data_IF_522200357976
#
_entry.id   IF_522200357976
#
_cell.length_a   1.000
_cell.length_b   1.000
_cell.length_c   1.000
_cell.angle_alpha   90.00
_cell.angle_beta   90.00
_cell.angle_gamma   90.00
#
_symmetry.space_group_name_H-M   'P 1'
#
loop_
_entity.id
_entity.type
_entity.pdbx_description
1 polymer ?
#
# COMPACT_ATOMS: atom_id res chain seq x y z
N UNK A 1 14.34 1.10 -19.71
CA UNK A 1 13.57 2.09 -20.42
C UNK A 1 12.80 2.29 -18.78
N UNK A 2 12.44 2.99 -17.88
CA UNK A 2 11.61 3.21 -16.95
C UNK A 2 10.13 2.93 -17.15
N UNK A 3 9.80 2.12 -17.11
CA UNK A 3 7.99 1.26 -17.20
C UNK A 3 7.09 2.15 -16.45
N UNK A 4 7.08 3.69 -16.56
CA UNK A 4 5.81 4.70 -15.81
C UNK A 4 4.99 4.54 -16.76
N UNK A 5 3.48 3.65 -15.90
CA UNK A 5 2.65 4.10 -16.91
C UNK A 5 2.28 5.40 -16.71
N UNK A 6 1.60 6.10 -18.23
CA UNK A 6 0.88 7.54 -17.95
C UNK A 6 0.02 7.29 -16.84
N UNK A 7 -0.27 8.78 -16.28
CA UNK A 7 -0.99 9.16 -14.93
C UNK A 7 -2.40 8.86 -15.16
N UNK A 8 -3.22 9.16 -16.89
CA UNK A 8 -4.12 8.92 -16.74
C UNK A 8 -4.82 7.11 -17.03
N UNK A 9 -3.52 6.52 -17.84
CA UNK A 9 -3.80 4.80 -17.97
C UNK A 9 -4.08 4.32 -16.61
N UNK A 10 -3.45 4.86 -15.45
CA UNK A 10 -2.91 4.60 -13.83
C UNK A 10 -4.45 4.92 -13.46
N UNK A 11 -5.54 5.67 -13.90
CA UNK A 11 -6.87 6.26 -13.26
C UNK A 11 -7.63 5.10 -13.83
N UNK A 12 -7.61 4.66 -15.11
CA UNK A 12 -8.46 4.01 -15.53
C UNK A 12 -8.11 2.82 -14.98
N UNK A 13 -7.19 2.53 -14.67
CA UNK A 13 -6.81 1.01 -14.07
C UNK A 13 -7.75 0.58 -12.66
N UNK A 14 -7.14 2.20 -11.95
CA UNK A 14 -8.18 2.34 -10.59
C UNK A 14 -9.39 2.38 -10.96
N UNK A 15 -10.04 3.21 -11.72
CA UNK A 15 -11.52 2.80 -11.75
C UNK A 15 -12.06 1.56 -12.50
N UNK A 16 -10.96 0.87 -13.18
CA UNK A 16 -11.44 -0.95 -13.58
C UNK A 16 -11.76 -1.51 -12.06
N UNK A 17 -10.84 -1.51 -11.65
CA UNK A 17 -10.84 -2.11 -9.92
C UNK A 17 -11.65 -1.83 -9.19
N UNK A 18 -12.20 -0.60 -8.96
CA UNK A 18 -13.32 -0.18 -8.10
C UNK A 18 -14.51 -0.66 -8.50
N UNK A 19 -14.56 -0.75 -10.11
CA UNK A 19 -16.01 -1.04 -10.70
C UNK A 19 -16.35 -2.96 -10.49
N UNK A 20 -14.81 -3.32 -9.99
CA UNK A 20 -14.72 -4.48 -9.78
C UNK A 20 -14.69 -5.51 -11.54
N UNK A 21 -14.43 -4.59 -12.60
CA UNK A 21 -13.77 -5.20 -13.88
C UNK A 21 -12.35 -5.49 -13.52
N UNK A 22 -12.50 -7.12 -13.20
CA UNK A 22 -10.69 -7.42 -13.38
C UNK A 22 -10.26 -7.56 -14.57
N UNK A 23 -10.95 -8.29 -15.45
CA UNK A 23 -10.61 -8.08 -16.82
C UNK A 23 -9.99 -7.34 -17.44
N UNK A 24 -11.33 -5.90 -17.50
CA UNK A 24 -10.23 -4.59 -17.90
C UNK A 24 -9.20 -4.21 -17.07
N UNK A 25 -8.85 -4.48 -16.05
CA UNK A 25 -7.67 -4.21 -15.11
C UNK A 25 -6.95 -4.71 -15.64
N UNK A 26 -6.90 -6.39 -15.51
CA UNK A 26 -5.61 -7.13 -16.30
C UNK A 26 -5.16 -6.74 -17.70
N UNK A 27 -5.90 -6.40 -18.41
CA UNK A 27 -5.82 -5.95 -19.83
C UNK A 27 -5.16 -4.59 -19.83
N UNK A 28 -5.33 -3.74 -18.88
CA UNK A 28 -4.76 -2.65 -18.93
C UNK A 28 -3.67 -2.46 -18.32
N UNK A 29 -3.14 -3.35 -17.12
CA UNK A 29 -2.13 -3.77 -16.70
C UNK A 29 -0.95 -4.34 -17.21
N UNK A 30 -1.22 -5.15 -18.00
CA UNK A 30 0.13 -5.82 -19.04
C UNK A 30 0.14 -6.94 -18.38
N UNK A 31 1.38 -7.44 -18.75
CA UNK A 31 2.27 -8.71 -18.21
C UNK A 31 2.55 -8.32 -16.84
N UNK A 32 3.14 -8.95 -16.31
CA UNK A 32 4.09 -9.03 -15.12
C UNK A 32 5.52 -8.56 -15.08
N UNK A 33 6.37 -8.53 -16.22
CA UNK A 33 7.48 -9.23 -16.49
C UNK A 33 8.15 -7.51 -16.66
N UNK A 34 7.61 -6.49 -16.81
CA UNK A 34 8.57 -5.38 -16.26
C UNK A 34 8.82 -5.13 -14.19
N UNK A 35 10.20 -4.45 -14.17
CA UNK A 35 10.34 -3.89 -12.84
C UNK A 35 9.13 -2.92 -12.34
N UNK A 36 8.72 -2.72 -11.95
CA UNK A 36 7.62 -1.98 -11.31
C UNK A 36 8.15 -0.90 -10.87
N UNK A 37 8.08 0.50 -10.69
CA UNK A 37 8.35 1.64 -10.44
C UNK A 37 7.65 2.62 -9.82
N UNK A 38 6.20 2.10 -9.57
CA UNK A 38 5.08 2.83 -9.33
C UNK A 38 4.87 2.07 -8.06
N UNK A 39 4.63 2.42 -6.52
CA UNK A 39 3.93 1.87 -5.87
C UNK A 39 2.09 1.67 -6.03
N UNK A 40 1.63 2.87 -6.68
CA UNK A 40 0.20 2.67 -7.49
C UNK A 40 0.05 1.39 -8.21
N UNK A 41 0.65 1.09 -9.32
CA UNK A 41 0.61 -0.01 -9.99
C UNK A 41 1.29 -1.49 -9.37
N UNK A 42 1.77 -1.44 -8.99
CA UNK A 42 2.43 -2.84 -7.94
C UNK A 42 1.21 -3.00 -6.39
N UNK A 43 0.55 -1.65 -6.27
CA UNK A 43 -0.87 -1.78 -5.10
C UNK A 43 -2.12 -2.42 -6.33
N UNK A 44 -1.91 -1.96 -7.48
CA UNK A 44 -3.75 -2.56 -8.19
C UNK A 44 -2.99 -3.82 -8.83
N UNK A 45 -1.42 -4.22 -8.82
CA UNK A 45 -1.56 -5.89 -8.70
C UNK A 45 -1.59 -6.47 -8.33
N UNK A 46 -1.49 -6.13 -6.75
CA UNK A 46 -2.52 -6.62 -5.58
C UNK A 46 -3.13 -6.97 -5.35
N UNK A 47 -3.97 -5.93 -5.48
CA UNK A 47 -5.79 -5.67 -5.78
C UNK A 47 -6.19 -6.71 -6.48
N UNK A 48 -5.38 -6.85 -7.84
CA UNK A 48 -5.93 -7.73 -9.04
C UNK A 48 -5.55 -9.32 -8.10
N UNK A 49 -4.61 -9.36 -7.65
CA UNK A 49 -3.94 -11.21 -7.09
C UNK A 49 -4.95 -11.55 -6.50
N UNK A 50 -4.87 -10.41 -5.45
CA UNK A 50 -5.72 -10.83 -4.28
C UNK A 50 -7.27 -11.29 -4.55
N UNK A 51 -7.82 -10.43 -5.78
CA UNK A 51 -9.13 -10.72 -5.91
C UNK A 51 -9.57 -12.07 -6.91
N UNK A 52 -8.17 -12.11 -7.39
CA UNK A 52 -8.19 -13.61 -8.02
C UNK A 52 -8.05 -14.71 -7.82
N UNK A 53 -7.66 -14.82 -6.26
CA UNK A 53 -7.42 -15.68 -5.23
C UNK A 53 -5.73 -15.92 -5.40
N UNK A 54 -4.92 -15.24 -5.55
CA UNK A 54 -3.60 -15.56 -5.59
C UNK A 54 -3.20 -14.63 -4.51
N UNK A 55 -3.21 -15.18 -3.50
CA UNK A 55 -3.22 -14.15 -1.70
C UNK A 55 -1.24 -14.24 -1.88
N UNK A 56 -0.46 -15.08 -1.71
CA UNK A 56 0.98 -14.92 -1.83
C UNK A 56 1.73 -13.87 -2.87
N UNK A 57 0.97 -14.10 -4.13
CA UNK A 57 1.25 -12.63 -5.38
C UNK A 57 1.01 -11.74 -4.95
N UNK A 58 -0.03 -11.37 -4.24
CA UNK A 58 -0.63 -9.95 -4.10
C UNK A 58 -0.01 -9.57 -2.83
N UNK A 59 0.93 -10.61 -1.93
CA UNK A 59 1.90 -9.88 -0.75
C UNK A 59 3.43 -9.24 -1.20
N UNK A 60 3.46 -10.14 -2.31
CA UNK A 60 4.68 -10.22 -3.12
C UNK A 60 4.74 -8.58 -3.59
N UNK A 61 4.10 -7.90 -4.26
CA UNK A 61 3.30 -7.20 -4.96
C UNK A 61 3.39 -5.71 -3.96
N UNK A 62 2.75 -6.06 -2.60
CA UNK A 62 2.42 -5.14 -1.17
C UNK A 62 4.04 -4.98 -1.04
N UNK A 63 4.61 -6.04 -0.56
CA UNK A 63 6.18 -5.59 -0.38
C UNK A 63 6.95 -4.73 -1.44
N UNK A 64 6.34 -4.74 -3.21
CA UNK A 64 6.94 -4.13 -3.85
C UNK A 64 7.10 -2.67 -3.50
N UNK A 65 5.37 -2.43 -3.56
CA UNK A 65 4.71 -0.88 -3.21
C UNK A 65 5.00 -0.53 -1.89
N UNK A 66 5.34 -1.59 -1.30
CA UNK A 66 6.18 -0.51 0.29
C UNK A 66 7.65 -0.54 -0.08
N UNK A 67 8.34 -1.46 -0.49
CA UNK A 67 9.77 -0.53 -1.00
C UNK A 67 9.52 0.62 -1.69
N UNK A 68 9.03 0.47 -2.94
CA UNK A 68 9.00 1.77 -3.96
C UNK A 68 8.58 3.15 -2.97
N UNK A 69 7.74 2.97 -1.92
CA UNK A 69 7.16 4.15 -1.10
C UNK A 69 8.42 4.39 -0.47
N UNK A 70 9.06 3.37 0.38
CA UNK A 70 9.53 3.74 1.54
C UNK A 70 11.00 4.30 0.91
N UNK A 71 11.73 3.66 -0.47
CA UNK A 71 12.93 4.29 -0.60
C UNK A 71 12.40 5.93 -1.00
N UNK A 72 11.52 6.50 -1.20
CA UNK A 72 11.32 7.63 -1.76
C UNK A 72 11.28 8.92 -0.35
N UNK A 73 10.54 8.11 0.38
CA UNK A 73 9.40 9.44 0.97
C UNK A 73 9.71 9.23 2.68
N UNK A 74 10.53 8.06 3.06
CA UNK A 74 10.95 7.66 4.32
C UNK A 74 11.85 8.83 5.14
N UNK A 75 10.82 9.63 5.96
CA UNK A 75 11.40 10.15 7.14
C UNK A 75 10.44 10.00 8.39
N UNK A 76 10.52 9.41 9.72
CA UNK A 76 9.20 8.91 10.70
C UNK A 76 9.68 10.00 11.57
N UNK A 77 9.45 10.64 11.72
CA UNK A 77 8.63 11.85 12.41
C UNK A 77 7.48 11.90 13.34
N UNK A 78 7.55 12.54 14.45
CA UNK A 78 6.34 12.46 15.73
C UNK A 78 5.38 13.42 15.27
N UNK A 79 5.34 14.35 13.90
CA UNK A 79 3.78 14.75 13.56
C UNK A 79 3.56 13.74 12.17
N UNK A 80 4.18 13.39 11.59
CA UNK A 80 3.84 12.00 10.81
C UNK A 80 3.21 10.81 11.24
N UNK A 81 3.51 10.44 12.13
CA UNK A 81 2.89 9.57 12.97
C UNK A 81 1.68 10.09 13.63
N UNK A 82 1.32 11.22 14.45
CA UNK A 82 0.33 11.64 14.62
C UNK A 82 -0.90 12.09 13.62
N UNK A 83 -0.29 12.15 12.02
CA UNK A 83 -0.82 12.37 10.37
C UNK A 83 -1.58 11.05 10.49
N UNK A 84 -0.93 9.94 10.42
CA UNK A 84 -0.88 8.45 10.15
C UNK A 84 -2.27 8.10 11.44
N UNK A 85 -2.05 8.25 12.95
CA UNK A 85 -3.07 7.97 13.77
C UNK A 85 -4.57 8.38 13.34
N UNK A 86 -4.51 9.78 12.92
CA UNK A 86 -5.86 10.90 12.59
C UNK A 86 -6.25 9.69 11.03
N UNK A 87 -5.51 9.22 10.03
CA UNK A 87 -5.58 9.40 9.12
C UNK A 87 -6.35 7.18 8.59
N UNK A 88 -6.03 6.74 10.08
CA UNK A 88 -6.24 5.02 10.01
C UNK A 88 -7.69 5.43 10.29
N UNK A 89 -8.44 5.96 11.19
CA UNK A 89 -9.84 6.06 11.04
C UNK A 89 -10.81 6.59 10.23
N UNK A 90 -10.11 7.43 9.12
CA UNK A 90 -10.99 7.47 7.71
C UNK A 90 -10.67 7.25 6.81
N UNK A 91 -9.75 6.96 6.45
CA UNK A 91 -9.22 5.18 5.17
C UNK A 91 -10.12 4.39 5.03
N UNK A 92 -10.55 4.14 3.84
CA UNK A 92 -11.36 3.29 3.47
C UNK A 92 -10.86 1.62 3.41
N UNK A 93 -12.21 0.80 3.28
CA UNK A 93 -11.55 -0.60 3.70
C UNK A 93 -10.46 -0.54 2.77
N UNK A 94 -9.67 -1.84 3.61
CA UNK A 94 -8.19 -2.38 3.12
C UNK A 94 -8.71 -3.10 1.62
N UNK A 95 -7.96 -2.93 0.33
CA UNK A 95 -7.94 -3.33 -0.80
C UNK A 95 -8.72 -2.43 -1.72
N UNK A 96 -8.86 -1.47 -1.27
CA UNK A 96 -9.50 -0.32 -1.68
C UNK A 96 -8.85 0.82 -3.00
N UNK A 97 -8.93 0.85 -4.27
CA UNK A 97 -7.66 0.99 -4.84
C UNK A 97 -7.55 2.77 -4.73
N UNK A 98 -6.27 3.04 -4.17
CA UNK A 98 -6.48 4.89 -4.17
C UNK A 98 -5.88 5.42 -5.25
N UNK A 99 -6.30 6.55 -5.21
CA UNK A 99 -5.68 7.14 -6.59
C UNK A 99 -4.18 7.36 -7.08
N UNK A 100 -3.63 7.37 -8.04
CA UNK A 100 -2.59 7.45 -8.50
C UNK A 100 -1.41 8.24 -7.94
N UNK A 101 -2.26 10.18 -8.24
CA UNK A 101 -1.93 11.26 -7.39
C UNK A 101 -1.08 11.02 -5.91
N UNK A 102 -2.10 9.85 -4.89
CA UNK A 102 -1.33 10.22 -3.86
C UNK A 102 -0.27 9.47 -3.50
N UNK A 103 0.49 8.79 -4.53
CA UNK A 103 1.92 8.63 -4.69
C UNK A 103 2.66 9.92 -4.54
N UNK A 104 2.44 10.88 -5.45
CA UNK A 104 3.14 12.17 -5.16
C UNK A 104 2.99 12.94 -4.30
N UNK A 105 1.61 13.13 -3.97
CA UNK A 105 0.90 14.50 -2.90
C UNK A 105 0.91 13.69 -1.58
N UNK A 106 1.06 12.37 -0.91
CA UNK A 106 0.78 11.86 0.38
C UNK A 106 1.61 10.52 0.11
N UNK A 107 2.71 10.10 -0.52
CA UNK A 107 3.52 9.12 -0.26
C UNK A 107 3.13 8.39 0.71
N UNK A 108 3.32 8.94 2.45
CA UNK A 108 3.07 8.43 3.27
C UNK A 108 1.36 7.14 3.99
N UNK A 109 0.49 8.16 2.99
CA UNK A 109 -0.79 7.84 2.86
C UNK A 109 -1.16 6.08 1.94
N UNK A 110 -0.18 6.32 1.41
CA UNK A 110 0.10 4.84 0.31
C UNK A 110 0.90 3.72 1.14
N UNK A 111 1.64 4.14 1.81
CA UNK A 111 2.20 3.39 3.17
C UNK A 111 1.03 2.93 3.85
N UNK A 112 0.57 3.39 4.72
CA UNK A 112 -0.85 3.37 4.77
C UNK A 112 -1.30 2.29 4.46
N UNK A 113 -2.21 2.85 3.30
CA UNK A 113 -2.80 1.53 2.38
C UNK A 113 -2.17 0.29 2.26
N UNK A 114 -0.97 0.00 1.70
CA UNK A 114 -0.11 -0.92 1.95
C UNK A 114 -0.13 -2.14 2.88
N UNK A 115 0.19 -1.29 3.51
CA UNK A 115 0.42 -2.51 5.07
C UNK A 115 -0.57 -2.43 5.91
N UNK A 116 -2.38 -1.89 5.53
CA UNK A 116 -3.54 -2.61 6.44
C UNK A 116 -3.97 -3.28 5.45
N UNK A 117 -3.52 -3.34 4.00
CA UNK A 117 -4.29 -4.54 3.16
C UNK A 117 -3.03 -5.69 3.10
N UNK A 118 -1.93 -5.29 3.54
CA UNK A 118 -0.74 -7.04 3.71
C UNK A 118 -1.36 -7.45 4.57
N UNK A 119 -1.68 -6.73 5.84
CA UNK A 119 -1.88 -7.22 7.28
C UNK A 119 -3.54 -7.87 7.33
N UNK A 120 -4.50 -7.86 6.22
CA UNK A 120 -5.59 -8.06 5.94
C UNK A 120 -5.72 -9.65 4.98
N UNK A 121 -4.67 -9.34 3.85
CA UNK A 121 -4.53 -10.20 3.55
C UNK A 121 -3.39 -11.60 4.50
N UNK A 122 -2.89 -11.24 5.05
CA UNK A 122 -2.08 -12.52 6.22
C UNK A 122 -2.79 -12.88 6.90
N UNK A 123 -3.51 -11.67 7.68
CA UNK A 123 -4.82 -12.57 8.74
C UNK A 123 -5.61 -13.67 7.90
N UNK A 124 -6.23 -13.46 6.95
CA UNK A 124 -7.13 -14.06 6.30
C UNK A 124 -6.58 -15.42 5.87
N UNK A 125 -5.12 -15.49 5.82
CA UNK A 125 -3.87 -17.03 5.92
C UNK A 125 -4.02 -17.13 6.90
N UNK A 126 -4.07 -17.00 8.13
CA UNK A 126 -4.02 -17.66 9.41
C UNK A 126 -2.57 -17.16 9.90
N UNK A 127 -2.06 -16.20 9.34
CA UNK A 127 -0.89 -15.64 9.15
C UNK A 127 -0.83 -14.33 10.60
N UNK A 128 -1.71 -14.55 11.58
CA UNK A 128 -2.25 -13.36 12.51
C UNK A 128 -1.20 -13.00 13.36
N UNK A 129 0.30 -13.55 13.60
CA UNK A 129 1.28 -12.61 14.10
C UNK A 129 2.06 -11.59 13.29
N UNK A 130 2.29 -12.08 12.02
CA UNK A 130 2.79 -11.35 10.47
C UNK A 130 1.62 -10.16 10.59
N UNK A 131 0.56 -10.56 10.44
CA UNK A 131 -0.52 -9.25 10.46
C UNK A 131 -0.14 -8.14 11.54
N UNK A 132 0.18 -8.43 12.44
CA UNK A 132 0.02 -7.74 14.25
C UNK A 132 1.19 -7.02 13.46
N UNK A 133 2.32 -7.60 13.07
CA UNK A 133 4.10 -7.25 13.20
C UNK A 133 3.33 -5.96 12.17
N UNK A 134 3.09 -6.21 10.95
CA UNK A 134 3.05 -5.24 9.92
C UNK A 134 1.87 -4.17 10.54
N UNK A 135 1.10 -4.17 11.02
CA UNK A 135 0.16 -3.30 11.76
C UNK A 135 1.02 -1.96 12.87
N UNK A 136 1.78 -3.05 13.56
CA UNK A 136 2.69 -2.32 14.37
C UNK A 136 3.41 -1.01 14.10
N UNK A 137 4.39 -1.68 12.38
CA UNK A 137 4.92 -0.97 12.33
C UNK A 137 3.97 0.28 11.45
N UNK A 138 2.78 0.80 11.57
CA UNK A 138 2.38 1.80 11.18
C UNK A 138 2.77 2.80 12.15
N UNK A 139 3.14 2.66 13.68
CA UNK A 139 2.97 3.65 14.44
C UNK A 139 4.76 3.51 14.91
N UNK A 140 5.89 4.19 14.13
CA UNK A 140 7.05 4.59 14.30
C UNK A 140 8.24 5.11 15.87
N UNK A 141 6.89 6.05 16.02
CA UNK A 141 8.02 6.76 17.68
C UNK A 141 7.07 5.88 18.42
N UNK A 142 6.21 4.99 18.58
CA UNK A 142 6.03 4.40 19.97
C UNK A 142 7.02 2.92 20.22
N UNK A 143 7.80 2.72 18.69
CA UNK A 143 8.76 1.62 18.91
C UNK A 143 9.98 2.04 19.44
N UNK A 144 10.40 3.91 19.25
CA UNK A 144 11.18 4.15 19.85
C UNK A 144 11.41 5.30 20.53
N UNK A 145 10.88 4.89 21.77
CA UNK A 145 11.29 5.30 23.26
C UNK A 145 11.12 6.99 23.60
N UNK A 146 10.41 7.41 22.94
CA UNK A 146 9.54 8.73 23.38
C UNK A 146 8.40 8.97 23.17
N UNK A 147 8.28 8.71 24.75
CA UNK A 147 7.12 8.67 25.69
C UNK A 147 7.08 10.49 25.82
N UNK A 148 6.40 11.14 25.38
CA UNK A 148 6.00 12.49 25.82
C UNK A 148 5.64 12.43 27.05
N UNK A 149 7.08 12.51 28.54
CA UNK A 149 6.49 12.75 29.41
C UNK A 149 7.52 12.06 30.49
N UNK A 150 8.21 11.54 29.79
CA UNK A 150 9.42 10.48 30.63
C UNK A 150 11.22 11.32 30.21
N UNK A 151 11.49 12.35 31.03
CA UNK A 151 12.26 13.02 31.19
C UNK A 151 13.96 12.08 31.47
N UNK A 152 15.10 12.06 31.42
CA UNK A 152 16.17 11.06 31.90
C UNK A 152 15.87 10.99 33.65
#
# INVERSE_FOLDING_TARGET
MTNQLPRALLADIQAALAAGDLAGATVLLGPDDDECVSAATAFYRAVLADRTGEAEKALEWLATARRIVESRFWEPTPAADALYRKALGLLPPPGTPFSPALEAVMPMLVRVYVIRYAALIAWRMGEEAAAREQLADLIPAARRGVIPGEAP
#
